data_IF_560645105175
#
_entry.id   IF_560645105175
#
_cell.length_a   1.000
_cell.length_b   1.000
_cell.length_c   1.000
_cell.angle_alpha   90.00
_cell.angle_beta   90.00
_cell.angle_gamma   90.00
#
_symmetry.space_group_name_H-M   'P 1'
#
loop_
_entity.id
_entity.type
_entity.pdbx_description
1 polymer ?
#
# COMPACT_ATOMS: atom_id res chain seq x y z
N UNK A 1 14.63 -52.89 57.92
CA UNK A 1 15.26 -51.15 57.31
C UNK A 1 14.66 -51.87 55.52
N UNK A 2 14.05 -50.84 55.11
CA UNK A 2 13.32 -50.97 53.89
C UNK A 2 14.35 -50.24 52.95
N UNK A 3 14.70 -50.55 51.72
CA UNK A 3 15.53 -49.66 50.88
C UNK A 3 13.99 -49.40 50.10
N UNK A 4 14.04 -48.17 49.37
CA UNK A 4 13.25 -47.89 48.29
C UNK A 4 14.43 -46.93 47.16
N UNK A 5 14.12 -48.33 46.01
CA UNK A 5 14.43 -47.92 45.02
C UNK A 5 13.67 -47.11 43.92
N UNK A 6 14.44 -46.09 44.01
CA UNK A 6 13.68 -44.63 42.85
C UNK A 6 14.24 -45.30 42.07
N UNK A 7 13.12 -45.50 41.03
CA UNK A 7 13.39 -45.33 39.47
C UNK A 7 13.58 -44.41 38.78
N UNK A 8 14.45 -44.20 37.92
CA UNK A 8 14.84 -43.05 37.01
C UNK A 8 13.59 -42.95 35.72
N UNK A 9 12.95 -41.66 36.04
CA UNK A 9 11.50 -41.04 35.55
C UNK A 9 12.49 -40.75 33.58
N UNK A 10 12.13 -41.29 32.56
CA UNK A 10 12.38 -41.18 31.33
C UNK A 10 11.64 -39.73 30.58
N UNK A 11 12.09 -38.91 30.91
CA UNK A 11 12.18 -37.85 30.13
C UNK A 11 11.64 -38.29 28.66
N UNK A 12 10.47 -37.59 27.91
CA UNK A 12 10.01 -38.29 27.16
C UNK A 12 10.40 -36.98 25.66
N UNK A 13 11.30 -37.67 25.24
CA UNK A 13 12.36 -36.75 24.56
C UNK A 13 10.94 -36.24 23.04
N UNK A 14 10.26 -35.16 23.16
CA UNK A 14 9.19 -34.65 22.24
C UNK A 14 10.26 -34.51 20.74
N UNK A 15 9.70 -35.52 20.34
CA UNK A 15 10.51 -35.25 18.49
C UNK A 15 9.76 -33.44 17.76
N UNK A 16 10.80 -33.50 17.18
CA UNK A 16 10.36 -32.21 16.64
C UNK A 16 9.31 -32.46 15.57
N UNK A 17 7.83 -31.51 16.09
CA UNK A 17 7.34 -31.44 14.75
C UNK A 17 7.30 -30.92 13.36
N UNK A 18 7.71 -32.33 12.76
CA UNK A 18 7.89 -31.72 11.44
C UNK A 18 6.55 -31.34 10.70
N UNK A 19 7.22 -29.88 10.33
CA UNK A 19 6.02 -29.27 9.24
C UNK A 19 5.99 -29.63 8.33
N UNK A 20 4.45 -30.68 7.72
CA UNK A 20 3.95 -31.15 6.82
C UNK A 20 4.76 -30.49 5.56
N UNK A 21 5.50 -30.84 5.15
CA UNK A 21 6.24 -30.53 3.27
C UNK A 21 5.08 -30.16 2.44
N UNK A 22 4.89 -29.28 2.30
CA UNK A 22 3.95 -28.76 1.03
C UNK A 22 3.75 -29.51 -0.07
N UNK A 23 2.37 -30.64 -0.20
CA UNK A 23 2.24 -31.18 -1.47
C UNK A 23 2.09 -30.59 -2.47
N UNK A 24 2.70 -29.16 -2.98
CA UNK A 24 2.48 -28.33 -4.58
C UNK A 24 3.79 -27.71 -4.32
N UNK A 25 4.85 -27.97 -5.18
CA UNK A 25 6.28 -27.01 -5.26
C UNK A 25 5.36 -25.50 -6.29
N UNK A 26 5.86 -24.72 -5.97
CA UNK A 26 5.92 -23.17 -6.75
C UNK A 26 6.66 -23.22 -7.58
N UNK A 27 5.96 -22.94 -8.66
CA UNK A 27 6.43 -22.79 -9.82
C UNK A 27 6.90 -21.35 -10.29
N UNK A 28 6.27 -20.31 -9.69
CA UNK A 28 6.66 -18.85 -10.02
C UNK A 28 6.17 -18.63 -8.86
N UNK A 29 5.79 -17.14 -9.05
CA UNK A 29 6.18 -16.04 -7.83
C UNK A 29 5.55 -14.70 -9.01
N UNK A 30 4.62 -13.89 -8.50
CA UNK A 30 4.41 -12.54 -9.02
C UNK A 30 3.89 -11.72 -7.99
N UNK A 31 4.25 -10.68 -8.19
CA UNK A 31 3.70 -9.22 -6.85
C UNK A 31 2.76 -8.68 -7.75
N UNK A 32 2.23 -7.71 -7.13
CA UNK A 32 0.44 -6.68 -7.57
C UNK A 32 1.49 -5.21 -8.41
N UNK A 33 2.57 -4.88 -8.03
CA UNK A 33 3.08 -3.66 -8.04
C UNK A 33 4.47 -4.19 -8.64
N UNK A 34 5.13 -3.43 -9.27
CA UNK A 34 7.07 -4.02 -9.73
C UNK A 34 7.72 -2.66 -9.21
N UNK A 35 6.80 -1.16 -9.10
CA UNK A 35 7.54 -0.12 -8.86
C UNK A 35 6.22 0.66 -8.02
N UNK A 36 6.98 0.92 -6.50
CA UNK A 36 6.11 1.75 -5.52
C UNK A 36 7.08 2.95 -5.23
N UNK A 37 5.96 4.23 -4.87
CA UNK A 37 6.46 5.61 -4.68
C UNK A 37 5.69 5.90 -3.30
N UNK A 38 6.14 6.00 -2.43
CA UNK A 38 5.44 6.66 -1.13
C UNK A 38 6.30 7.89 -0.36
N UNK A 39 5.31 8.74 0.11
CA UNK A 39 6.04 9.41 1.04
C UNK A 39 6.97 8.82 2.39
N UNK A 40 7.25 9.45 3.12
CA UNK A 40 8.11 8.96 4.70
C UNK A 40 6.49 8.71 5.34
N UNK A 41 6.60 7.40 6.37
CA UNK A 41 5.78 6.71 7.05
C UNK A 41 5.00 6.13 6.19
N UNK A 42 4.12 6.32 5.28
CA UNK A 42 3.80 5.69 4.32
C UNK A 42 3.61 4.17 4.41
N UNK A 43 2.71 3.77 4.19
CA UNK A 43 2.63 1.94 4.07
C UNK A 43 2.11 2.07 3.00
N UNK A 44 2.73 0.19 2.35
CA UNK A 44 1.76 -0.37 1.24
C UNK A 44 1.65 -1.72 1.28
N UNK A 45 0.61 -2.21 1.45
CA UNK A 45 0.14 -3.84 1.22
C UNK A 45 1.13 -4.44 -0.22
N UNK A 46 1.57 -4.91 -0.58
CA UNK A 46 2.28 -5.65 -1.14
C UNK A 46 1.62 -7.03 -1.76
N UNK A 47 1.03 -7.58 -2.71
CA UNK A 47 0.13 -8.90 -2.42
C UNK A 47 1.05 -9.49 -3.50
N UNK A 48 1.28 -11.34 -3.30
CA UNK A 48 1.71 -11.76 -4.00
C UNK A 48 1.33 -12.65 -4.99
N UNK A 49 1.12 -13.77 -5.88
CA UNK A 49 0.25 -14.90 -6.13
C UNK A 49 1.55 -15.51 -6.33
N UNK A 50 1.22 -16.55 -5.94
CA UNK A 50 2.38 -18.30 -6.01
C UNK A 50 1.88 -19.06 -7.70
N UNK A 51 2.40 -19.83 -8.37
CA UNK A 51 1.76 -20.40 -9.47
C UNK A 51 1.88 -21.92 -8.48
N UNK A 52 1.57 -22.80 -8.55
CA UNK A 52 1.65 -24.26 -8.24
C UNK A 52 1.78 -24.17 -6.33
N UNK A 53 1.14 -23.27 -5.86
CA UNK A 53 1.67 -23.40 -4.30
C UNK A 53 0.49 -22.30 -3.40
N UNK A 54 1.53 -22.14 -2.56
CA UNK A 54 0.44 -21.05 -1.88
C UNK A 54 1.28 -20.12 -1.00
N UNK A 55 0.57 -18.78 -0.25
CA UNK A 55 1.41 -17.74 0.11
C UNK A 55 1.88 -17.98 1.35
N UNK A 56 2.19 -18.58 2.33
CA UNK A 56 2.33 -19.58 3.76
C UNK A 56 3.70 -20.22 3.17
N UNK A 57 4.24 -19.90 1.89
CA UNK A 57 6.09 -20.34 1.09
C UNK A 57 6.51 -19.44 0.96
N UNK A 58 5.93 -18.13 1.10
CA UNK A 58 6.66 -16.87 0.91
C UNK A 58 7.43 -16.05 1.93
N UNK A 59 8.42 -15.77 1.52
CA UNK A 59 9.08 -14.78 2.74
C UNK A 59 9.55 -13.68 2.11
N UNK A 60 9.50 -12.45 2.81
CA UNK A 60 9.99 -10.61 2.38
C UNK A 60 11.09 -10.72 2.75
N UNK A 61 12.24 -9.71 1.85
CA UNK A 61 12.84 -8.99 2.54
C UNK A 61 13.26 -7.22 1.94
N UNK A 62 14.03 -6.75 2.32
CA UNK A 62 14.39 -5.47 2.13
C UNK A 62 15.78 -5.50 2.12
N UNK A 63 16.28 -4.82 0.11
CA UNK A 63 17.50 -4.24 0.49
C UNK A 63 17.94 -3.17 1.21
N UNK A 64 17.47 -2.27 1.79
CA UNK A 64 18.19 -1.46 3.05
C UNK A 64 16.49 -1.25 3.59
N UNK A 65 16.77 -1.22 4.95
CA UNK A 65 15.96 -0.97 6.30
C UNK A 65 15.77 0.22 6.93
N UNK A 66 16.61 1.37 6.14
CA UNK A 66 16.73 2.46 6.79
C UNK A 66 16.24 3.52 5.16
N UNK A 67 15.46 2.77 4.61
CA UNK A 67 14.61 3.45 3.31
C UNK A 67 13.06 3.02 3.45
N UNK A 68 13.22 1.90 3.31
CA UNK A 68 11.66 1.15 3.63
C UNK A 68 12.05 -0.65 4.60
N UNK A 69 11.19 -0.60 5.10
CA UNK A 69 10.78 -2.02 5.83
C UNK A 69 10.13 -2.67 4.80
N UNK A 70 9.62 -4.34 5.02
CA UNK A 70 8.27 -5.04 4.68
C UNK A 70 8.46 -6.08 5.88
N UNK A 71 6.93 -6.49 6.56
CA UNK A 71 6.78 -7.37 7.41
C UNK A 71 6.56 -9.05 6.81
N UNK A 72 6.05 -9.89 7.05
CA UNK A 72 5.66 -11.47 6.62
C UNK A 72 4.52 -11.34 6.11
N UNK A 73 3.81 -10.45 6.14
CA UNK A 73 2.52 -10.43 5.49
C UNK A 73 2.63 -9.67 4.44
N UNK A 74 3.91 -8.90 3.59
CA UNK A 74 4.43 -8.08 2.50
C UNK A 74 3.58 -6.99 2.41
N UNK A 75 3.52 -6.11 4.04
CA UNK A 75 3.21 -4.71 4.07
C UNK A 75 4.43 -3.72 4.59
N UNK A 76 5.00 -3.03 3.46
CA UNK A 76 5.92 -2.44 3.38
C UNK A 76 5.89 -0.96 4.04
N UNK A 77 6.47 -0.73 4.60
CA UNK A 77 6.60 0.42 5.37
C UNK A 77 7.95 1.55 4.94
N UNK A 78 7.60 2.67 4.78
CA UNK A 78 8.57 4.02 4.17
C UNK A 78 9.15 4.37 5.45
N UNK A 79 10.65 4.22 5.69
CA UNK A 79 10.94 4.57 6.66
C UNK A 79 11.95 6.22 6.14
N UNK A 80 12.86 6.18 5.29
CA UNK A 80 13.27 7.20 5.09
C UNK A 80 13.82 7.03 3.11
N UNK A 81 14.04 8.49 3.04
CA UNK A 81 13.93 9.03 1.46
C UNK A 81 15.46 8.32 1.00
N UNK A 82 14.86 7.67 -0.18
CA UNK A 82 15.53 6.85 -0.67
C UNK A 82 15.03 5.81 -1.21
N UNK A 83 15.87 4.66 -2.38
CA UNK A 83 15.16 3.15 -2.88
C UNK A 83 15.77 2.55 -2.51
N UNK A 84 14.84 1.42 -2.25
CA UNK A 84 14.78 0.07 -1.15
C UNK A 84 14.32 -1.28 -2.92
N UNK A 85 15.15 -2.15 -2.59
CA UNK A 85 14.63 -2.98 -3.20
C UNK A 85 13.64 -4.19 -2.41
N UNK A 86 12.01 -4.68 -2.37
CA UNK A 86 11.42 -5.18 -1.83
C UNK A 86 11.86 -6.70 -3.07
N UNK A 87 12.18 -7.79 -1.92
CA UNK A 87 12.06 -9.25 -2.54
C UNK A 87 11.51 -9.82 -1.82
N UNK A 88 10.26 -10.69 -2.57
CA UNK A 88 9.63 -11.72 -1.92
C UNK A 88 10.30 -13.29 -2.57
N UNK A 89 10.51 -14.25 -1.95
CA UNK A 89 10.96 -15.28 -2.10
C UNK A 89 10.61 -16.45 -1.75
N UNK A 90 9.63 -17.97 -2.73
CA UNK A 90 9.09 -18.86 -2.26
C UNK A 90 10.69 -19.86 -1.33
N UNK A 91 9.86 -20.40 -1.09
CA UNK A 91 10.62 -21.84 -0.07
C UNK A 91 11.62 -22.73 -1.35
N UNK A 92 11.69 -22.62 -2.14
CA UNK A 92 12.69 -22.65 -3.32
C UNK A 92 12.96 -22.14 -4.67
N UNK A 93 12.82 -20.89 -3.77
CA UNK A 93 13.99 -20.26 -4.46
C UNK A 93 13.54 -19.32 -5.69
N UNK A 94 11.83 -19.33 -6.20
CA UNK A 94 11.46 -18.58 -7.20
C UNK A 94 11.89 -17.04 -6.21
N UNK A 95 11.63 -16.03 -6.96
CA UNK A 95 11.81 -15.12 -6.40
C UNK A 95 10.94 -13.64 -7.16
N UNK A 96 10.51 -12.89 -6.74
CA UNK A 96 10.10 -11.30 -7.83
C UNK A 96 10.23 -10.32 -6.60
N UNK A 97 10.78 -9.24 -7.51
CA UNK A 97 10.72 -7.68 -6.64
C UNK A 97 10.29 -6.58 -7.23
N UNK A 98 10.18 -5.94 -6.25
CA UNK A 98 9.77 -4.19 -6.07
C UNK A 98 10.14 -3.94 -5.76
N UNK A 99 10.55 -2.04 -6.52
CA UNK A 99 11.43 -1.28 -6.24
C UNK A 99 10.80 -0.25 -5.36
N UNK A 100 10.97 -0.05 -4.41
CA UNK A 100 9.99 0.99 -3.29
C UNK A 100 10.65 2.52 -3.41
N UNK A 101 10.30 3.59 -4.21
CA UNK A 101 11.10 4.62 -4.26
C UNK A 101 10.19 5.27 -2.57
N UNK A 102 11.01 5.73 -1.71
CA UNK A 102 10.52 6.91 -0.73
C UNK A 102 10.74 8.19 -0.85
N UNK A 103 10.16 9.07 -0.66
CA UNK A 103 10.17 10.67 -0.81
C UNK A 103 9.86 11.19 0.32
N UNK A 104 9.94 12.90 0.36
CA UNK A 104 9.33 13.26 1.40
C UNK A 104 8.09 13.29 0.91
N UNK A 105 7.28 13.41 2.59
CA UNK A 105 5.82 13.23 2.68
C UNK A 105 5.33 14.46 2.23
N UNK A 106 4.37 14.90 1.54
CA UNK A 106 4.13 15.86 0.97
C UNK A 106 3.14 16.91 2.20
N UNK A 107 3.63 18.03 2.90
CA UNK A 107 3.03 18.37 3.56
C UNK A 107 1.33 19.57 3.06
N UNK A 108 1.93 19.87 1.73
CA UNK A 108 0.65 20.61 0.92
C UNK A 108 0.05 19.88 -0.32
N UNK A 109 -0.64 20.32 -0.55
CA UNK A 109 -1.48 20.01 -2.24
C UNK A 109 -2.05 21.36 -2.15
N UNK A 110 -2.53 21.48 -3.54
CA UNK A 110 -2.88 22.67 -4.26
C UNK A 110 -3.60 22.16 -5.49
N UNK A 111 -4.92 23.03 -5.99
CA UNK A 111 -5.82 23.01 -6.83
C UNK A 111 -5.29 23.71 -7.91
N UNK A 112 -5.19 23.48 -9.35
CA UNK A 112 -5.55 24.19 -10.84
C UNK A 112 -6.48 25.69 -10.66
N UNK A 113 -7.57 25.44 -9.86
CA UNK A 113 -8.86 26.27 -9.28
C UNK A 113 -9.37 25.87 -7.75
N UNK A 114 -9.39 27.20 -7.26
CA UNK A 114 -10.02 27.10 -5.91
C UNK A 114 -11.43 27.46 -6.70
N UNK A 115 -11.69 28.05 -7.29
CA UNK A 115 -13.29 28.42 -8.10
C UNK A 115 -13.70 27.92 -8.94
N UNK A 116 -15.04 27.41 -9.72
CA UNK A 116 -15.34 27.26 -10.93
C UNK A 116 -16.77 27.58 -10.94
N UNK A 117 -17.28 28.03 -12.29
CA UNK A 117 -18.84 27.94 -13.06
C UNK A 117 -18.57 27.10 -14.25
N UNK A 118 -20.16 26.11 -14.03
CA UNK A 118 -20.10 25.52 -15.13
C UNK A 118 -21.68 25.63 -15.39
N UNK A 119 -21.70 25.71 -16.45
CA UNK A 119 -23.28 25.31 -16.93
C UNK A 119 -23.65 23.82 -17.35
N UNK A 120 -24.93 23.37 -16.45
CA UNK A 120 -25.48 21.86 -16.48
C UNK A 120 -25.04 20.86 -17.95
N UNK A 121 -24.46 20.27 -17.87
CA UNK A 121 -23.89 19.29 -18.66
C UNK A 121 -22.49 19.34 -18.63
N UNK A 122 -21.62 20.64 -18.46
CA UNK A 122 -20.42 20.57 -18.57
C UNK A 122 -19.52 20.22 -17.91
N UNK A 123 -17.85 20.04 -18.04
CA UNK A 123 -17.22 19.07 -16.99
C UNK A 123 -15.75 19.90 -17.14
N UNK A 124 -14.68 19.62 -16.31
CA UNK A 124 -13.90 20.32 -16.02
C UNK A 124 -12.68 19.27 -15.06
N UNK A 125 -11.44 19.28 -15.80
CA UNK A 125 -10.46 18.88 -15.30
C UNK A 125 -10.02 19.48 -13.86
N UNK A 126 -10.36 19.02 -13.13
CA UNK A 126 -9.76 19.44 -11.72
C UNK A 126 -8.16 18.95 -11.55
N UNK A 127 -7.18 19.82 -11.56
CA UNK A 127 -6.13 18.71 -11.13
C UNK A 127 -5.69 19.44 -9.81
N UNK A 128 -4.68 17.82 -9.65
CA UNK A 128 -3.90 18.67 -8.29
C UNK A 128 -2.47 18.57 -8.48
N UNK A 129 -1.45 19.34 -8.01
CA UNK A 129 -0.26 19.07 -7.66
C UNK A 129 0.07 19.30 -6.08
N UNK A 130 1.24 18.95 -5.71
CA UNK A 130 2.04 18.39 -4.78
C UNK A 130 3.54 19.17 -5.06
N UNK A 131 4.42 19.52 -3.96
CA UNK A 131 5.64 19.97 -3.92
C UNK A 131 6.75 19.29 -4.44
N UNK A 132 6.99 19.62 -5.30
CA UNK A 132 8.53 19.16 -6.00
C UNK A 132 9.48 17.92 -4.54
N UNK A 133 9.63 16.95 -5.58
CA UNK A 133 10.45 16.01 -4.79
C UNK A 133 9.85 15.97 -3.72
N UNK A 134 8.17 15.87 -3.28
CA UNK A 134 7.57 14.61 -2.32
C UNK A 134 6.63 13.75 -3.12
N UNK A 135 6.06 12.90 -2.35
CA UNK A 135 5.22 11.91 -2.18
C UNK A 135 4.19 12.35 -1.53
N UNK A 136 2.73 11.31 -1.89
CA UNK A 136 1.20 11.09 -1.20
C UNK A 136 1.32 9.73 -2.16
N UNK A 137 0.66 8.49 -0.84
CA UNK A 137 0.31 7.59 -1.53
C UNK A 137 -0.96 7.62 -2.67
N UNK A 138 -1.47 8.13 -2.23
CA UNK A 138 -3.11 8.42 -3.19
C UNK A 138 -3.28 9.84 -3.09
N UNK A 139 -4.03 10.58 -4.04
CA UNK A 139 -4.43 11.88 -4.03
C UNK A 139 -6.15 11.31 -4.59
N UNK A 140 -7.44 11.56 -3.77
CA UNK A 140 -8.24 11.08 -4.49
C UNK A 140 -9.67 12.67 -4.24
N UNK A 141 -10.36 12.54 -5.11
CA UNK A 141 -11.29 13.73 -5.32
C UNK A 141 -12.62 13.41 -4.62
N UNK A 142 -13.32 13.75 -3.96
CA UNK A 142 -14.59 14.04 -3.25
C UNK A 142 -15.35 15.40 -3.79
N UNK A 143 -16.71 14.91 -4.04
CA UNK A 143 -17.84 16.39 -3.80
C UNK A 143 -18.42 16.10 -2.50
N UNK A 144 -19.04 17.15 -2.30
CA UNK A 144 -19.75 17.15 -1.24
C UNK A 144 -21.66 17.59 -1.74
N UNK A 145 -21.38 17.29 -2.91
CA UNK A 145 -22.99 16.77 -3.04
C UNK A 145 -22.77 16.73 -5.06
N UNK A 146 -22.74 15.43 -4.71
CA UNK A 146 -23.01 14.43 -5.98
C UNK A 146 -24.28 14.75 -7.14
N UNK A 147 -25.19 15.49 -6.63
CA UNK A 147 -26.37 15.41 -7.51
C UNK A 147 -26.13 16.77 -7.90
N UNK A 148 -25.49 17.71 -7.52
CA UNK A 148 -25.16 18.86 -8.26
C UNK A 148 -23.73 18.36 -8.85
N UNK A 149 -22.41 18.55 -8.26
CA UNK A 149 -21.74 17.67 -9.55
C UNK A 149 -20.79 16.91 -8.79
N UNK A 150 -20.75 15.72 -9.23
CA UNK A 150 -20.18 14.48 -9.12
C UNK A 150 -18.34 15.27 -9.72
N UNK A 151 -17.66 14.20 -9.02
CA UNK A 151 -16.20 13.83 -9.16
C UNK A 151 -15.68 13.06 -9.70
N UNK A 152 -14.71 12.41 -10.72
CA UNK A 152 -14.10 11.06 -10.63
C UNK A 152 -12.92 11.39 -9.58
N UNK A 153 -13.62 10.29 -8.60
CA UNK A 153 -12.51 9.75 -7.55
C UNK A 153 -10.52 9.91 -7.32
N UNK A 154 -10.46 9.17 -8.76
CA UNK A 154 -8.91 9.40 -8.90
C UNK A 154 -8.37 10.21 -10.08
N UNK A 155 -9.53 10.89 -11.12
CA UNK A 155 -8.64 11.54 -12.13
C UNK A 155 -9.43 13.18 -11.78
N UNK A 156 -10.02 13.45 -10.78
CA UNK A 156 -10.85 15.01 -10.73
C UNK A 156 -11.49 15.15 -11.52
N UNK A 157 -12.04 14.85 -12.12
CA UNK A 157 -13.21 15.06 -13.88
C UNK A 157 -14.48 15.44 -13.14
N UNK A 158 -14.74 17.03 -12.75
CA UNK A 158 -15.85 17.36 -12.07
C UNK A 158 -16.85 17.18 -13.46
N UNK A 159 -18.42 17.19 -12.75
CA UNK A 159 -19.46 17.15 -14.21
C UNK A 159 -20.71 17.87 -13.31
N UNK A 160 -20.78 19.24 -13.98
CA UNK A 160 -22.33 20.00 -13.24
C UNK A 160 -23.47 18.75 -13.86
N UNK A 161 -24.31 18.46 -12.79
CA UNK A 161 -25.65 17.93 -12.94
C UNK A 161 -26.49 18.86 -12.83
N UNK A 162 -26.82 19.44 -12.20
CA UNK A 162 -27.56 20.12 -11.35
C UNK A 162 -27.28 21.68 -11.16
N UNK A 163 -27.96 22.73 -11.44
CA UNK A 163 -28.01 24.01 -10.75
C UNK A 163 -27.82 24.20 -9.01
N UNK A 164 -26.80 24.50 -8.81
CA UNK A 164 -26.65 24.67 -7.20
C UNK A 164 -25.01 24.93 -7.11
N UNK A 165 -25.27 25.39 -5.76
CA UNK A 165 -23.49 25.50 -5.41
C UNK A 165 -23.02 24.17 -4.41
N UNK A 166 -21.62 23.50 -4.93
CA UNK A 166 -20.93 22.26 -4.17
C UNK A 166 -19.65 22.99 -3.81
N UNK A 167 -18.57 22.01 -3.07
CA UNK A 167 -17.48 21.63 -3.36
C UNK A 167 -17.18 20.64 -3.17
N UNK A 168 -15.83 20.68 -4.24
CA UNK A 168 -15.17 19.24 -4.55
C UNK A 168 -13.45 19.63 -3.75
N UNK A 169 -13.31 18.39 -2.88
CA UNK A 169 -11.93 18.27 -1.68
C UNK A 169 -10.97 17.45 -2.52
N UNK A 170 -10.07 17.54 -2.64
CA UNK A 170 -8.76 16.41 -3.09
C UNK A 170 -8.01 15.95 -1.59
N UNK A 171 -7.58 15.21 -1.47
CA UNK A 171 -7.08 14.96 0.01
C UNK A 171 -6.17 13.75 -0.31
N UNK A 172 -4.82 14.12 0.19
CA UNK A 172 -3.51 13.13 -0.17
C UNK A 172 -4.10 12.01 1.15
N UNK A 173 -2.88 10.93 1.41
CA UNK A 173 -3.55 9.97 2.14
C UNK A 173 -2.94 10.24 3.77
N UNK A 174 -2.30 11.17 3.57
CA UNK A 174 -2.00 11.92 4.94
C UNK A 174 -2.76 12.95 5.85
N UNK A 175 -3.99 13.10 4.86
CA UNK A 175 -4.74 14.06 5.63
C UNK A 175 -5.39 15.49 4.72
N UNK A 176 -3.89 16.20 4.03
CA UNK A 176 -3.92 17.03 3.64
C UNK A 176 -4.61 17.43 2.85
N UNK A 177 -5.60 18.37 2.42
CA UNK A 177 -6.64 18.29 1.32
C UNK A 177 -6.31 19.95 0.67
N UNK A 178 -7.07 20.57 -0.55
CA UNK A 178 -7.36 21.70 -1.15
C UNK A 178 -8.66 21.00 -1.83
N UNK A 179 -9.12 22.60 -1.70
CA UNK A 179 -11.08 22.85 -2.43
C UNK A 179 -11.18 23.87 -2.99
N UNK A 180 -12.29 23.27 -3.90
CA UNK A 180 -12.31 24.18 -5.11
C UNK A 180 -14.28 24.27 -5.02
N UNK A 181 -14.70 25.63 -5.14
CA UNK A 181 -16.15 25.91 -5.33
C UNK A 181 -16.62 25.64 -6.44
N UNK A 182 -17.91 24.97 -6.57
CA UNK A 182 -18.02 24.98 -8.13
C UNK A 182 -19.61 24.96 -7.83
N UNK A 183 -20.07 25.83 -8.76
CA UNK A 183 -21.24 27.28 -8.88
C UNK A 183 -22.02 27.11 -10.61
#
# INVERSE_FOLDING_TARGET
TAESTTEPTTEAVTEPTTVPKPTTVPTGIKLNKTDIVLGTTESYALSTTVTNGNLSQVTFSTGNKKIATVDENGKITAVGVGTSKITAKTYNGKTASCTVTVKKLADSITLNKTSITLGVGEKYDLNSSIPNNTAAYYRLYYSNNTAIAPVQKAGGLVTAKTAGTTTIRCKLSNGKEAICKVT
#
